data_IF_872110821209
#
_entry.id   IF_872110821209
#
_cell.length_a   1.000
_cell.length_b   1.000
_cell.length_c   1.000
_cell.angle_alpha   90.00
_cell.angle_beta   90.00
_cell.angle_gamma   90.00
#
_symmetry.space_group_name_H-M   'P 1'
#
loop_
_entity.id
_entity.type
_entity.pdbx_description
1 polymer ?
#
# COMPACT_ATOMS: atom_id res chain seq x y z
N UNK A 1 7.45 61.56 41.88
CA UNK A 1 7.22 61.73 40.24
C UNK A 1 6.86 60.22 40.09
N UNK A 2 5.24 60.30 39.83
CA UNK A 2 4.60 60.74 39.57
C UNK A 2 4.23 60.73 38.26
N UNK A 3 2.59 60.04 37.52
CA UNK A 3 1.74 59.95 38.03
C UNK A 3 0.45 59.66 37.01
N UNK A 4 -0.15 58.36 37.72
CA UNK A 4 -1.69 58.58 36.63
C UNK A 4 -1.92 58.45 35.31
N UNK A 5 -2.96 58.03 35.07
CA UNK A 5 -4.14 57.71 35.48
C UNK A 5 -4.85 55.98 34.64
N UNK A 6 -5.74 55.32 35.67
CA UNK A 6 -7.19 55.14 35.53
C UNK A 6 -7.64 55.66 34.51
N UNK A 7 -9.18 54.67 34.26
CA UNK A 7 -10.36 53.85 35.13
C UNK A 7 -11.21 53.18 34.73
N UNK A 8 -11.82 52.39 34.72
CA UNK A 8 -13.24 51.97 34.36
C UNK A 8 -13.57 51.59 33.74
N UNK A 9 -15.12 51.37 34.03
CA UNK A 9 -15.43 50.30 35.13
C UNK A 9 -16.95 49.68 34.92
N UNK A 10 -17.07 48.95 36.04
CA UNK A 10 -17.96 47.74 35.86
C UNK A 10 -19.60 48.24 36.38
N UNK A 11 -20.71 47.89 36.03
CA UNK A 11 -21.55 46.91 37.09
C UNK A 11 -22.26 46.21 36.17
N UNK A 12 -23.08 45.56 36.93
CA UNK A 12 -24.45 44.51 36.82
C UNK A 12 -25.60 44.85 37.57
N UNK A 13 -26.76 44.33 36.69
CA UNK A 13 -28.06 44.01 36.93
C UNK A 13 -28.34 43.10 35.98
N UNK A 14 -29.34 41.98 36.49
CA UNK A 14 -30.17 41.78 37.52
C UNK A 14 -31.80 41.88 36.58
N UNK A 15 -32.76 41.11 36.53
CA UNK A 15 -33.88 40.52 36.63
C UNK A 15 -34.57 41.34 36.66
N UNK A 16 -36.48 41.57 36.72
CA UNK A 16 -37.18 40.57 36.47
C UNK A 16 -37.89 39.88 35.60
N UNK A 17 -39.24 39.31 35.70
CA UNK A 17 -40.77 38.79 35.88
C UNK A 17 -41.34 39.10 34.66
N UNK A 18 -42.54 39.07 34.16
CA UNK A 18 -43.16 37.50 34.55
C UNK A 18 -43.97 37.31 33.10
N UNK A 19 -45.36 36.76 32.21
CA UNK A 19 -46.00 35.52 33.03
C UNK A 19 -46.70 34.94 32.02
N UNK A 20 -46.96 33.29 31.87
CA UNK A 20 -47.99 32.95 32.70
C UNK A 20 -49.26 32.36 31.03
N UNK A 21 -50.30 31.81 31.78
CA UNK A 21 -51.18 31.58 30.63
C UNK A 21 -51.28 30.51 30.03
N UNK A 22 -51.72 28.85 30.01
CA UNK A 22 -52.63 28.43 29.61
C UNK A 22 -53.18 28.08 27.81
N UNK A 23 -52.58 26.92 27.44
CA UNK A 23 -53.89 26.09 27.21
C UNK A 23 -53.06 24.83 26.60
N UNK A 24 -53.88 23.72 27.57
CA UNK A 24 -54.09 21.98 27.00
C UNK A 24 -55.67 22.56 25.87
N UNK A 25 -56.25 22.06 25.27
CA UNK A 25 -56.23 20.12 25.66
C UNK A 25 -55.94 18.90 24.13
N UNK A 26 -55.51 18.23 24.54
CA UNK A 26 -56.00 16.31 24.22
C UNK A 26 -56.71 16.31 22.86
N UNK A 27 -56.41 15.57 21.69
CA UNK A 27 -56.88 14.70 21.18
C UNK A 27 -56.33 13.09 20.84
N UNK A 28 -57.31 12.48 20.91
CA UNK A 28 -56.71 10.93 20.96
C UNK A 28 -57.12 10.01 19.62
N UNK A 29 -56.22 9.12 19.10
CA UNK A 29 -56.27 8.11 18.22
C UNK A 29 -55.24 7.06 18.26
N UNK A 30 -56.28 5.86 18.48
CA UNK A 30 -55.97 4.86 17.45
C UNK A 30 -54.40 4.15 18.38
N UNK A 31 -54.61 3.31 19.08
CA UNK A 31 -53.75 2.54 19.05
C UNK A 31 -54.06 0.88 17.81
N UNK A 32 -53.01 0.68 16.89
CA UNK A 32 -52.84 -0.98 16.50
C UNK A 32 -51.90 -1.44 16.78
N UNK A 33 -52.44 -2.68 16.98
CA UNK A 33 -51.63 -3.76 17.53
C UNK A 33 -50.61 -4.37 16.39
N UNK A 34 -49.51 -3.61 16.69
CA UNK A 34 -48.08 -4.99 16.05
C UNK A 34 -48.48 -6.24 16.66
N UNK A 35 -48.46 -6.68 15.32
CA UNK A 35 -48.22 -8.60 15.99
C UNK A 35 -46.73 -8.87 16.00
N UNK A 36 -46.60 -9.48 17.49
CA UNK A 36 -45.37 -9.62 17.95
C UNK A 36 -45.12 -11.12 16.96
N UNK A 37 -43.67 -11.77 16.75
CA UNK A 37 -43.64 -12.94 16.14
C UNK A 37 -43.59 -13.88 17.15
N UNK A 38 -44.12 -14.99 17.13
CA UNK A 38 -44.03 -16.19 18.22
C UNK A 38 -42.62 -16.88 18.17
N UNK A 39 -42.31 -16.63 19.87
CA UNK A 39 -41.25 -17.34 20.29
C UNK A 39 -40.31 -18.58 19.69
N UNK A 40 -39.82 -18.53 19.69
CA UNK A 40 -39.34 -20.49 20.27
C UNK A 40 -39.25 -21.64 19.38
N UNK A 41 -39.04 -21.46 17.84
CA UNK A 41 -38.43 -22.34 16.94
C UNK A 41 -37.30 -21.72 16.30
N UNK A 42 -35.97 -21.97 16.46
CA UNK A 42 -34.57 -21.83 15.81
C UNK A 42 -34.60 -22.87 15.19
N UNK A 43 -34.25 -23.26 13.50
CA UNK A 43 -34.09 -24.47 12.98
C UNK A 43 -32.61 -25.20 13.21
N UNK A 44 -32.46 -26.17 13.65
CA UNK A 44 -30.36 -26.55 13.35
C UNK A 44 -30.05 -26.58 12.00
N UNK A 45 -29.24 -25.42 11.47
CA UNK A 45 -28.58 -25.58 10.55
C UNK A 45 -28.60 -24.11 10.15
N UNK A 46 -29.04 -23.20 10.86
CA UNK A 46 -28.48 -21.73 10.57
C UNK A 46 -26.76 -21.39 11.18
N UNK A 47 -25.95 -21.08 10.13
CA UNK A 47 -24.71 -20.68 10.45
C UNK A 47 -24.86 -19.15 10.99
N UNK A 48 -23.65 -18.83 11.74
CA UNK A 48 -24.00 -17.58 12.05
C UNK A 48 -23.82 -16.29 11.34
N UNK A 49 -24.42 -15.85 10.33
CA UNK A 49 -24.23 -14.89 9.44
C UNK A 49 -23.51 -14.42 9.52
N UNK A 50 -22.59 -13.54 10.41
CA UNK A 50 -21.23 -12.94 10.14
C UNK A 50 -20.66 -13.61 9.79
N UNK A 51 -20.43 -15.13 9.38
CA UNK A 51 -19.56 -16.12 8.99
C UNK A 51 -19.42 -15.95 7.09
N UNK A 52 -20.99 -15.84 6.88
CA UNK A 52 -21.51 -15.94 5.47
C UNK A 52 -21.02 -14.74 5.01
N UNK A 53 -21.77 -13.47 5.66
CA UNK A 53 -21.33 -11.92 5.50
C UNK A 53 -20.17 -11.19 5.11
N UNK A 54 -18.84 -12.11 5.85
CA UNK A 54 -17.29 -12.02 6.11
C UNK A 54 -16.86 -12.39 4.59
N UNK A 55 -16.89 -13.63 4.47
CA UNK A 55 -16.95 -13.98 2.94
C UNK A 55 -17.36 -13.24 2.01
N UNK A 56 -18.68 -13.32 1.95
CA UNK A 56 -19.53 -12.53 1.48
C UNK A 56 -19.11 -10.77 0.68
N UNK A 57 -18.67 -9.84 2.01
CA UNK A 57 -18.13 -9.14 1.77
C UNK A 57 -17.02 -8.98 1.19
N UNK A 58 -16.22 -9.85 0.93
CA UNK A 58 -14.87 -9.91 0.26
C UNK A 58 -14.83 -10.33 -0.63
N UNK A 59 -16.10 -11.05 -1.13
CA UNK A 59 -16.25 -11.59 -2.66
C UNK A 59 -16.76 -10.35 -3.40
N UNK A 60 -17.58 -9.60 -2.40
CA UNK A 60 -18.34 -8.45 -3.44
C UNK A 60 -17.30 -7.61 -3.44
N UNK A 61 -16.43 -7.16 -2.51
CA UNK A 61 -15.18 -6.09 -2.59
C UNK A 61 -14.26 -6.71 -3.74
N UNK A 62 -13.91 -7.80 -3.99
CA UNK A 62 -13.21 -8.58 -5.45
C UNK A 62 -13.99 -8.23 -6.67
N UNK A 63 -15.27 -8.44 -6.47
CA UNK A 63 -16.25 -8.63 -7.88
C UNK A 63 -15.79 -6.97 -8.23
N UNK A 64 -16.31 -6.35 -7.48
CA UNK A 64 -16.41 -4.69 -7.62
C UNK A 64 -15.21 -4.36 -8.44
N UNK A 65 -14.09 -4.37 -7.67
CA UNK A 65 -12.59 -4.45 -7.96
C UNK A 65 -12.52 -5.15 -9.41
N UNK A 66 -13.13 -5.97 -9.72
CA UNK A 66 -12.83 -6.88 -11.25
C UNK A 66 -13.88 -6.18 -12.30
N UNK A 67 -14.98 -5.69 -11.74
CA UNK A 67 -15.90 -4.73 -12.84
C UNK A 67 -15.22 -3.30 -13.06
N UNK A 68 -14.61 -3.04 -12.20
CA UNK A 68 -13.35 -1.32 -12.63
C UNK A 68 -12.28 -1.68 -13.40
N UNK A 69 -11.91 -3.05 -13.37
CA UNK A 69 -10.91 -3.35 -14.13
C UNK A 69 -11.30 -3.71 -15.89
N UNK A 70 -12.27 -4.24 -16.18
CA UNK A 70 -13.23 -4.47 -16.85
C UNK A 70 -13.67 -3.16 -17.64
N UNK A 71 -13.69 -2.20 -17.15
CA UNK A 71 -14.62 -0.69 -17.45
C UNK A 71 -13.04 -0.28 -18.12
N UNK A 72 -12.19 -0.02 -17.31
CA UNK A 72 -11.02 0.72 -18.08
C UNK A 72 -10.33 -0.03 -18.86
N UNK A 73 -10.41 -1.50 -18.90
CA UNK A 73 -10.05 -2.01 -20.38
C UNK A 73 -10.93 -2.08 -21.86
N UNK A 74 -12.33 -1.71 -21.17
CA UNK A 74 -13.34 -1.73 -22.66
C UNK A 74 -13.19 -0.36 -22.51
N UNK A 75 -12.98 0.55 -21.91
CA UNK A 75 -12.78 2.53 -22.28
C UNK A 75 -11.60 2.45 -23.16
N UNK A 76 -10.59 1.71 -23.28
CA UNK A 76 -9.30 1.86 -24.80
C UNK A 76 -9.35 1.35 -25.55
N UNK A 77 -10.41 2.43 -26.14
CA UNK A 77 -10.98 1.76 -28.25
C UNK A 77 -9.66 1.62 -28.82
N UNK A 78 -10.25 0.84 -30.00
CA UNK A 78 -8.58 0.94 -30.76
C UNK A 78 -8.00 1.81 -31.06
N UNK A 79 -6.64 1.44 -31.71
CA UNK A 79 -6.13 2.65 -32.36
C UNK A 79 -5.89 3.04 -33.65
N UNK A 80 -6.49 3.78 -33.85
CA UNK A 80 -6.70 4.40 -35.37
C UNK A 80 -5.48 4.74 -36.37
N UNK A 81 -5.09 4.26 -36.85
CA UNK A 81 -3.55 4.52 -37.85
C UNK A 81 -4.11 5.29 -39.28
N UNK A 82 -3.56 6.75 -39.16
CA UNK A 82 -3.84 7.24 -40.15
C UNK A 82 -2.67 8.54 -40.23
N UNK A 83 -1.94 8.50 -41.04
CA UNK A 83 -0.82 9.46 -41.61
C UNK A 83 -0.51 11.18 -42.06
N UNK A 84 0.13 11.76 -41.44
CA UNK A 84 0.69 13.10 -42.50
C UNK A 84 -0.41 14.13 -42.81
N UNK A 85 0.20 15.46 -41.91
CA UNK A 85 -0.66 16.47 -42.66
C UNK A 85 0.75 17.81 -42.04
N UNK A 86 1.21 17.59 -43.19
CA UNK A 86 2.20 19.08 -42.65
C UNK A 86 1.83 20.59 -42.13
N UNK A 87 2.56 21.63 -41.94
CA UNK A 87 2.84 22.60 -42.40
C UNK A 87 1.95 24.01 -41.63
N UNK A 88 2.98 24.92 -41.12
CA UNK A 88 3.08 26.70 -40.80
C UNK A 88 2.24 26.71 -39.40
N UNK A 89 2.72 27.93 -38.80
CA UNK A 89 3.52 28.94 -38.82
C UNK A 89 3.49 29.66 -38.16
N UNK A 90 4.47 30.64 -37.02
CA UNK A 90 4.72 31.80 -36.78
C UNK A 90 4.84 31.87 -34.90
N UNK A 91 5.54 33.18 -34.53
CA UNK A 91 4.97 33.79 -33.24
C UNK A 91 4.16 33.18 -32.06
N UNK A 92 5.20 34.17 -30.40
CA UNK A 92 5.84 34.74 -29.83
C UNK A 92 4.55 35.93 -29.68
N UNK A 93 4.13 36.41 -28.80
CA UNK A 93 5.38 37.21 -27.27
C UNK A 93 4.36 37.44 -26.70
N UNK A 94 5.71 37.16 -25.18
CA UNK A 94 5.67 38.13 -23.71
C UNK A 94 4.75 38.67 -23.48
N UNK A 95 4.51 38.97 -21.92
CA UNK A 95 4.07 39.99 -20.93
C UNK A 95 3.78 39.79 -19.78
N UNK A 96 4.41 39.36 -18.98
CA UNK A 96 4.24 39.80 -17.21
C UNK A 96 4.09 41.31 -17.23
N UNK A 97 3.38 42.15 -16.64
CA UNK A 97 3.01 42.07 -14.79
C UNK A 97 2.27 42.02 -14.50
N UNK A 98 1.10 42.16 -13.60
CA UNK A 98 1.56 43.25 -12.20
C UNK A 98 0.57 42.89 -10.84
N UNK A 99 1.23 42.93 -9.85
CA UNK A 99 0.26 42.65 -7.87
C UNK A 99 0.00 43.71 -8.20
N UNK A 100 -1.28 43.76 -7.68
CA UNK A 100 -2.59 45.22 -6.61
C UNK A 100 -2.87 43.98 -5.40
N UNK A 101 -3.02 44.83 -4.59
CA UNK A 101 -3.22 43.97 -2.97
C UNK A 101 -4.75 44.74 -2.48
N UNK A 102 -5.52 43.78 -1.71
CA UNK A 102 -6.70 44.58 -1.48
C UNK A 102 -7.17 43.12 -0.61
N UNK A 103 -7.51 43.57 0.57
CA UNK A 103 -8.65 42.88 1.97
C UNK A 103 -9.98 43.43 1.75
N UNK A 104 -10.84 42.92 2.60
CA UNK A 104 -11.73 43.18 3.46
C UNK A 104 -12.92 42.51 2.46
N UNK A 105 -13.93 41.57 2.92
CA UNK A 105 -15.23 42.32 3.20
C UNK A 105 -15.93 40.94 4.54
N UNK A 106 -16.95 41.14 5.39
CA UNK A 106 -17.33 40.03 6.62
C UNK A 106 -18.26 39.03 5.82
N UNK A 107 -18.89 38.48 7.18
CA UNK A 107 -20.00 37.74 6.98
C UNK A 107 -20.10 36.35 6.39
N UNK A 108 -20.79 35.02 6.48
CA UNK A 108 -20.99 34.89 7.76
C UNK A 108 -21.61 33.36 8.58
N UNK A 109 -22.07 32.97 9.82
CA UNK A 109 -22.15 31.53 9.88
C UNK A 109 -22.90 31.21 8.88
N UNK A 110 -22.84 30.03 8.85
CA UNK A 110 -23.87 28.72 8.65
C UNK A 110 -23.53 27.33 8.98
N UNK A 111 -24.20 26.29 9.93
CA UNK A 111 -23.82 24.82 10.55
C UNK A 111 -24.14 23.76 9.96
N UNK A 112 -23.04 23.21 9.66
CA UNK A 112 -22.99 21.92 9.31
C UNK A 112 -22.29 20.85 9.62
N UNK A 113 -22.89 19.91 10.53
CA UNK A 113 -21.95 18.61 11.66
C UNK A 113 -21.52 17.69 10.44
N UNK A 114 -20.43 18.23 10.03
CA UNK A 114 -20.16 17.22 9.03
C UNK A 114 -18.85 15.98 9.97
N UNK A 115 -19.47 14.81 10.29
CA UNK A 115 -18.69 14.19 11.26
C UNK A 115 -17.34 13.29 10.26
N UNK A 116 -16.06 12.89 10.46
CA UNK A 116 -15.35 12.86 9.42
C UNK A 116 -14.67 11.27 9.46
N UNK A 117 -15.01 11.19 7.97
CA UNK A 117 -15.32 9.46 7.43
C UNK A 117 -13.78 8.64 8.30
N UNK A 118 -12.87 8.99 8.46
CA UNK A 118 -12.08 8.17 9.59
C UNK A 118 -12.46 7.76 10.48
N UNK A 119 -13.95 7.89 11.43
CA UNK A 119 -14.07 7.56 12.20
C UNK A 119 -15.31 5.79 12.04
N UNK A 120 -15.85 6.07 10.92
CA UNK A 120 -16.47 5.14 10.39
C UNK A 120 -15.06 4.04 9.69
N UNK A 121 -14.31 4.31 9.21
CA UNK A 121 -12.98 3.34 8.93
C UNK A 121 -12.61 2.36 10.20
N UNK A 122 -12.36 3.87 11.49
CA UNK A 122 -11.79 3.31 12.60
C UNK A 122 -12.73 1.75 12.81
N UNK A 123 -13.74 2.25 13.23
CA UNK A 123 -15.23 1.16 13.45
C UNK A 123 -15.29 0.06 12.70
N UNK A 124 -15.66 -0.46 11.23
CA UNK A 124 -15.10 -0.99 10.44
C UNK A 124 -13.64 -1.86 10.74
N UNK A 125 -12.45 -1.57 11.10
CA UNK A 125 -11.56 -2.36 11.21
C UNK A 125 -11.14 -2.63 12.89
N UNK A 126 -12.30 -1.96 13.50
CA UNK A 126 -12.40 -3.21 14.92
C UNK A 126 -13.48 -3.68 14.91
N UNK A 127 -14.20 -3.90 14.23
CA UNK A 127 -14.98 -4.70 14.15
C UNK A 127 -14.86 -6.60 13.45
N UNK A 128 -13.73 -5.95 11.98
CA UNK A 128 -12.92 -7.22 11.51
C UNK A 128 -11.68 -7.84 12.47
N UNK A 129 -11.29 -6.78 13.58
CA UNK A 129 -10.53 -7.67 14.81
C UNK A 129 -11.57 -8.61 15.55
N UNK A 130 -12.33 -7.89 15.84
CA UNK A 130 -13.47 -9.11 16.81
C UNK A 130 -14.51 -10.04 16.15
N UNK A 131 -14.46 -10.44 14.43
CA UNK A 131 -14.44 -11.67 13.80
C UNK A 131 -13.54 -12.30 14.02
N UNK A 132 -12.75 -13.21 15.18
CA UNK A 132 -11.75 -14.05 14.90
C UNK A 132 -12.50 -15.49 14.84
N UNK A 133 -13.20 -15.76 14.09
CA UNK A 133 -14.24 -16.85 13.72
C UNK A 133 -13.16 -18.00 13.99
N UNK A 134 -13.00 -18.71 14.76
CA UNK A 134 -12.58 -20.12 14.93
C UNK A 134 -13.07 -21.35 13.57
N UNK A 135 -12.67 -20.81 12.28
CA UNK A 135 -12.60 -21.35 11.23
C UNK A 135 -12.65 -22.79 11.80
N UNK A 136 -13.20 -24.16 11.76
CA UNK A 136 -13.20 -25.23 11.63
C UNK A 136 -12.13 -25.53 11.01
N UNK A 137 -11.25 -26.50 10.76
CA UNK A 137 -10.49 -26.68 10.22
C UNK A 137 -10.42 -28.78 10.21
N UNK A 138 -10.52 -28.97 9.09
CA UNK A 138 -10.53 -30.56 8.99
C UNK A 138 -8.94 -31.13 9.13
N UNK A 139 -9.48 -32.06 9.69
CA UNK A 139 -8.21 -32.99 10.51
C UNK A 139 -7.06 -33.72 9.11
N UNK A 140 -5.89 -33.72 9.15
CA UNK A 140 -5.23 -34.43 7.89
C UNK A 140 -5.58 -36.34 8.30
N UNK A 141 -6.18 -36.70 8.78
CA UNK A 141 -6.77 -37.93 8.62
C UNK A 141 -8.20 -37.65 7.88
N UNK A 142 -9.28 -36.96 7.50
CA UNK A 142 -10.57 -36.55 7.03
C UNK A 142 -9.69 -36.65 5.59
N UNK A 143 -9.22 -35.19 5.48
CA UNK A 143 -8.73 -34.92 4.37
C UNK A 143 -7.45 -36.52 3.72
N UNK A 144 -7.35 -37.24 4.16
CA UNK A 144 -6.57 -38.54 3.68
C UNK A 144 -7.59 -39.75 3.23
N UNK A 145 -8.63 -39.40 4.04
CA UNK A 145 -9.45 -40.38 4.16
C UNK A 145 -10.71 -40.23 3.08
N UNK A 146 -10.83 -38.93 2.21
CA UNK A 146 -11.75 -38.32 1.43
C UNK A 146 -11.89 -39.10 0.17
N UNK A 147 -12.68 -40.01 -0.29
CA UNK A 147 -12.48 -40.47 -1.54
C UNK A 147 -13.05 -39.06 -2.58
N UNK A 148 -12.90 -38.68 -3.77
CA UNK A 148 -12.62 -37.56 -4.51
C UNK A 148 -13.91 -38.06 -5.62
N UNK A 149 -14.37 -39.32 -5.54
CA UNK A 149 -15.08 -39.79 -6.73
C UNK A 149 -16.24 -40.57 -6.05
N UNK A 150 -16.01 -40.60 -4.90
CA UNK A 150 -17.50 -40.60 -3.40
C UNK A 150 -18.49 -39.71 -4.07
N UNK A 151 -19.64 -39.88 -3.72
CA UNK A 151 -21.21 -39.41 -3.57
C UNK A 151 -21.14 -38.16 -2.26
N UNK A 152 -20.64 -38.04 -1.64
CA UNK A 152 -20.39 -37.57 -0.73
C UNK A 152 -19.69 -36.34 -0.17
N UNK A 153 -20.27 -34.78 -0.67
CA UNK A 153 -18.97 -33.78 -0.67
C UNK A 153 -18.22 -33.95 0.07
N UNK A 154 -17.35 -33.44 0.40
CA UNK A 154 -16.09 -33.03 1.52
C UNK A 154 -16.15 -32.39 3.07
N UNK A 155 -17.41 -31.32 2.34
CA UNK A 155 -17.90 -30.53 3.71
C UNK A 155 -19.58 -30.37 3.02
N UNK A 156 -20.57 -29.83 4.00
CA UNK A 156 -21.41 -29.22 4.02
C UNK A 156 -21.93 -27.78 4.22
N UNK A 157 -22.22 -27.46 3.68
CA UNK A 157 -22.13 -25.42 4.21
C UNK A 157 -22.47 -25.29 5.79
N UNK A 158 -23.41 -26.08 6.33
CA UNK A 158 -23.66 -26.31 7.78
C UNK A 158 -22.13 -26.49 8.52
N UNK A 159 -21.21 -27.47 7.90
CA UNK A 159 -19.91 -27.95 8.38
C UNK A 159 -18.99 -27.62 7.43
N UNK A 160 -18.96 -26.12 7.10
CA UNK A 160 -18.00 -25.40 5.83
C UNK A 160 -16.26 -25.39 6.67
N UNK A 161 -15.66 -26.69 6.30
CA UNK A 161 -14.16 -27.02 6.78
C UNK A 161 -13.40 -26.73 5.72
N UNK A 162 -12.94 -25.78 5.63
CA UNK A 162 -11.28 -25.84 4.30
C UNK A 162 -9.81 -26.05 4.75
N UNK A 163 -9.42 -26.91 3.76
CA UNK A 163 -8.19 -27.60 4.33
C UNK A 163 -6.87 -26.10 4.06
N UNK A 164 -7.33 -25.46 4.83
CA UNK A 164 -5.47 -24.59 4.80
C UNK A 164 -4.32 -24.63 4.67
N UNK A 165 -4.14 -26.05 5.03
CA UNK A 165 -2.43 -26.79 4.94
C UNK A 165 -1.90 -26.68 3.85
N UNK A 166 -3.44 -28.25 3.19
CA UNK A 166 -3.07 -28.55 1.73
C UNK A 166 -2.99 -27.57 0.56
N UNK A 167 -3.02 -27.93 -0.72
CA UNK A 167 -3.29 -26.81 -2.05
C UNK A 167 -4.74 -26.29 -2.41
N UNK A 168 -4.75 -25.16 -2.64
CA UNK A 168 -6.22 -25.02 -3.13
C UNK A 168 -7.05 -26.02 -4.14
N UNK A 169 -6.31 -26.34 -4.68
CA UNK A 169 -7.11 -26.96 -5.65
C UNK A 169 -6.89 -29.07 -5.19
N UNK A 170 -6.59 -29.36 -4.10
CA UNK A 170 -6.78 -30.59 -3.77
C UNK A 170 -8.07 -31.20 -3.64
N UNK A 171 -8.45 -32.68 -3.89
CA UNK A 171 -9.76 -33.18 -3.88
C UNK A 171 -10.91 -32.72 -2.66
N UNK A 172 -9.90 -32.47 -1.62
CA UNK A 172 -11.03 -31.62 -0.71
C UNK A 172 -11.39 -30.15 -0.60
N UNK A 173 -10.85 -29.47 -0.95
CA UNK A 173 -10.20 -28.30 -1.13
C UNK A 173 -11.35 -27.82 -2.51
N UNK A 174 -11.45 -28.45 -3.24
CA UNK A 174 -12.48 -28.46 -4.63
C UNK A 174 -13.70 -29.13 -4.59
N UNK A 175 -14.18 -30.00 -3.65
CA UNK A 175 -15.45 -30.33 -3.25
C UNK A 175 -16.16 -29.30 -2.57
N UNK A 176 -15.31 -28.68 -1.78
CA UNK A 176 -15.73 -27.25 -0.88
C UNK A 176 -16.16 -26.15 -0.98
N UNK A 177 -14.76 -26.08 -2.62
CA UNK A 177 -15.24 -24.47 -3.52
C UNK A 177 -16.44 -24.87 -3.81
N UNK A 178 -16.73 -26.60 -4.36
CA UNK A 178 -17.70 -27.19 -5.49
C UNK A 178 -19.71 -26.67 -4.44
N UNK A 179 -18.73 -26.91 -3.43
CA UNK A 179 -20.55 -26.81 -2.04
C UNK A 179 -20.57 -25.10 -2.03
N UNK A 180 -19.47 -24.10 -1.90
CA UNK A 180 -19.58 -23.15 -1.87
C UNK A 180 -20.25 -22.02 -3.22
N UNK A 181 -19.47 -22.33 -4.34
CA UNK A 181 -20.32 -21.87 -5.64
C UNK A 181 -21.77 -22.46 -6.06
N UNK A 182 -22.20 -23.76 -5.67
CA UNK A 182 -23.19 -24.05 -5.37
C UNK A 182 -24.53 -23.39 -4.53
N UNK A 183 -24.03 -23.42 -3.58
CA UNK A 183 -24.85 -22.09 -2.30
C UNK A 183 -24.93 -21.11 -2.54
N UNK A 184 -23.57 -20.31 -3.26
CA UNK A 184 -24.19 -19.03 -3.65
C UNK A 184 -24.69 -18.72 -4.69
N UNK A 185 -24.65 -19.33 -5.87
CA UNK A 185 -26.09 -19.54 -6.96
C UNK A 185 -27.71 -19.79 -6.16
N UNK A 186 -27.89 -21.11 -5.69
CA UNK A 186 -28.62 -21.10 -4.90
C UNK A 186 -29.20 -19.98 -3.90
N UNK A 187 -28.68 -19.04 -3.39
CA UNK A 187 -29.41 -17.88 -2.76
C UNK A 187 -29.94 -17.12 -3.72
N UNK A 188 -29.02 -17.36 -4.65
CA UNK A 188 -29.64 -16.01 -6.05
C UNK A 188 -29.50 -14.56 -5.41
N UNK A 189 -28.56 -14.31 -4.45
CA UNK A 189 -28.56 -12.96 -3.85
C UNK A 189 -27.79 -12.07 -4.59
N UNK A 190 -27.18 -12.52 -5.58
CA UNK A 190 -25.94 -11.32 -6.77
C UNK A 190 -26.32 -11.73 -8.08
N UNK A 191 -26.01 -11.00 -8.88
CA UNK A 191 -26.06 -10.53 -10.17
C UNK A 191 -25.07 -11.47 -11.06
N UNK A 192 -24.49 -12.30 -10.50
CA UNK A 192 -23.03 -12.95 -10.94
C UNK A 192 -23.65 -14.24 -10.68
N UNK A 193 -24.36 -14.98 -11.80
CA UNK A 193 -24.32 -16.39 -11.90
C UNK A 193 -23.92 -17.41 -12.83
N UNK A 194 -22.45 -16.84 -12.65
CA UNK A 194 -21.30 -17.59 -13.57
C UNK A 194 -20.37 -18.69 -12.18
N UNK A 195 -20.45 -19.61 -12.46
CA UNK A 195 -19.63 -20.74 -11.73
C UNK A 195 -18.83 -20.47 -11.83
N UNK A 196 -17.84 -20.34 -12.90
CA UNK A 196 -16.28 -20.18 -13.64
C UNK A 196 -15.88 -18.08 -13.05
N UNK A 197 -16.37 -18.21 -13.03
CA UNK A 197 -16.19 -16.56 -11.78
C UNK A 197 -16.17 -16.71 -10.44
N UNK A 198 -17.15 -17.34 -10.01
CA UNK A 198 -17.37 -17.68 -8.86
C UNK A 198 -16.40 -18.55 -7.80
N UNK A 199 -16.27 -19.62 -8.79
CA UNK A 199 -14.70 -20.61 -8.52
C UNK A 199 -13.38 -19.62 -8.25
N UNK A 200 -13.31 -18.75 -9.39
CA UNK A 200 -11.89 -18.12 -9.46
C UNK A 200 -11.77 -17.19 -8.52
N UNK A 201 -13.27 -16.29 -8.13
CA UNK A 201 -12.81 -15.64 -6.89
C UNK A 201 -12.70 -15.96 -5.46
N UNK A 202 -13.53 -17.22 -5.29
CA UNK A 202 -13.06 -17.99 -4.31
C UNK A 202 -12.20 -18.47 -4.06
N UNK A 203 -11.25 -19.05 -5.33
CA UNK A 203 -9.71 -19.31 -5.11
C UNK A 203 -9.18 -18.44 -4.55
N UNK A 204 -9.11 -17.12 -5.58
CA UNK A 204 -8.58 -16.42 -5.10
C UNK A 204 -8.27 -15.65 -4.08
N UNK A 205 -9.75 -15.73 -2.82
CA UNK A 205 -9.62 -15.34 -1.59
C UNK A 205 -9.39 -16.33 -0.24
N UNK A 206 -9.46 -17.89 -0.98
CA UNK A 206 -9.20 -19.01 -0.43
C UNK A 206 -7.67 -18.55 -0.15
N UNK A 207 -6.73 -18.21 -0.80
CA UNK A 207 -5.27 -18.45 -1.08
C UNK A 207 -4.85 -17.14 -0.15
N UNK A 208 -5.67 -16.17 0.16
CA UNK A 208 -5.39 -15.13 1.08
C UNK A 208 -6.09 -15.38 2.71
N UNK A 209 -7.40 -16.14 2.83
CA UNK A 209 -7.36 -17.11 3.81
C UNK A 209 -6.04 -17.78 4.28
N UNK A 210 -5.70 -18.63 3.42
CA UNK A 210 -4.66 -19.64 3.59
C UNK A 210 -3.73 -18.63 4.23
N UNK A 211 -2.88 -17.62 3.68
CA UNK A 211 -2.49 -16.93 4.18
C UNK A 211 -2.19 -16.41 5.67
N UNK A 212 -3.78 -15.76 6.09
CA UNK A 212 -4.08 -15.33 7.21
C UNK A 212 -3.88 -16.83 8.42
N UNK A 213 -4.52 -17.80 7.91
CA UNK A 213 -4.19 -19.04 8.60
C UNK A 213 -3.03 -19.13 9.21
N UNK A 214 -1.85 -19.46 7.89
CA UNK A 214 -0.58 -19.46 8.51
C UNK A 214 -0.21 -18.51 8.84
N UNK A 215 -0.11 -16.78 9.17
CA UNK A 215 0.20 -16.15 9.74
C UNK A 215 -0.42 -16.13 11.16
N UNK A 216 -1.56 -16.58 11.40
CA UNK A 216 -2.00 -17.01 12.74
C UNK A 216 -1.30 -18.19 13.62
N UNK A 217 -0.71 -18.99 12.95
CA UNK A 217 0.01 -19.80 13.10
C UNK A 217 1.80 -19.59 13.58
N UNK A 218 1.56 -18.35 13.08
CA UNK A 218 3.30 -18.45 13.42
C UNK A 218 3.04 -17.48 14.81
N UNK A 219 4.95 -17.67 15.21
CA UNK A 219 4.91 -16.99 16.34
C UNK A 219 4.82 -15.45 16.25
N UNK A 220 5.06 -14.34 17.34
CA UNK A 220 5.28 -13.17 17.37
C UNK A 220 6.86 -13.04 16.57
N UNK A 221 7.93 -14.06 17.10
CA UNK A 221 9.57 -13.69 16.37
C UNK A 221 9.16 -14.36 14.90
N UNK A 222 8.28 -15.03 14.40
CA UNK A 222 8.31 -15.22 13.28
C UNK A 222 7.33 -14.22 12.31
N UNK A 223 6.38 -13.67 12.84
CA UNK A 223 6.19 -12.65 12.52
C UNK A 223 6.48 -11.34 12.37
N UNK A 224 7.52 -10.84 13.15
CA UNK A 224 8.10 -9.99 13.68
C UNK A 224 9.78 -10.34 12.56
N UNK A 225 10.19 -11.30 11.97
CA UNK A 225 10.94 -11.82 11.39
C UNK A 225 10.59 -11.16 10.10
N UNK A 226 9.39 -11.65 9.45
CA UNK A 226 8.42 -11.82 7.98
C UNK A 226 8.49 -10.55 7.69
N UNK A 227 7.87 -9.53 8.62
CA UNK A 227 7.73 -8.08 8.92
C UNK A 227 8.79 -7.13 8.25
N UNK A 228 10.21 -7.24 9.12
CA UNK A 228 11.55 -6.67 9.09
C UNK A 228 11.69 -7.03 7.35
N UNK A 229 11.89 -8.51 7.32
CA UNK A 229 12.14 -8.90 5.88
C UNK A 229 11.33 -8.46 4.56
N UNK A 230 9.96 -8.60 4.90
CA UNK A 230 9.24 -7.34 3.57
C UNK A 230 9.50 -5.86 4.01
N UNK A 231 9.55 -5.38 5.01
CA UNK A 231 10.17 -4.07 5.19
C UNK A 231 11.59 -3.72 4.11
N UNK A 232 12.50 -4.31 3.91
CA UNK A 232 13.61 -4.60 4.00
C UNK A 232 13.40 -4.65 2.37
N UNK A 233 13.03 -5.72 1.69
CA UNK A 233 12.98 -5.64 0.33
C UNK A 233 11.83 -4.61 -0.20
N UNK A 234 10.82 -4.06 0.09
CA UNK A 234 10.02 -2.98 -0.25
C UNK A 234 10.93 -1.87 -0.62
N UNK A 235 11.86 -1.64 0.74
CA UNK A 235 13.09 -0.60 1.00
C UNK A 235 13.78 -0.28 -0.86
N UNK A 236 14.27 -1.86 -0.66
CA UNK A 236 15.53 -1.63 -1.90
C UNK A 236 14.37 -1.56 -3.65
N UNK A 237 13.28 -1.70 -3.18
CA UNK A 237 12.46 -2.40 -4.14
C UNK A 237 12.10 -0.54 -4.74
N UNK A 238 11.65 -0.06 -3.74
CA UNK A 238 11.60 1.71 -3.52
C UNK A 238 12.54 2.49 -3.89
N UNK A 239 14.07 2.18 -3.23
CA UNK A 239 15.55 2.47 -3.87
C UNK A 239 15.83 2.71 -5.39
N UNK A 240 15.36 1.20 -5.85
CA UNK A 240 15.80 0.79 -7.38
C UNK A 240 14.92 1.55 -8.40
N UNK A 241 13.78 1.85 -7.83
CA UNK A 241 12.83 2.43 -8.55
C UNK A 241 12.99 4.21 -8.73
N UNK A 242 13.27 4.67 -7.28
CA UNK A 242 13.69 6.35 -7.19
C UNK A 242 15.09 6.44 -8.12
N UNK A 243 15.88 5.64 -8.06
CA UNK A 243 17.33 5.45 -8.89
C UNK A 243 17.38 4.85 -10.58
N UNK A 244 16.11 4.33 -11.00
CA UNK A 244 16.09 4.15 -12.44
C UNK A 244 15.06 5.51 -13.37
N UNK A 245 14.33 6.22 -12.22
CA UNK A 245 13.41 7.50 -12.42
C UNK A 245 14.51 8.50 -12.87
N UNK A 246 15.31 8.79 -11.80
CA UNK A 246 16.37 9.99 -11.49
C UNK A 246 17.18 9.54 -13.27
N UNK A 247 17.60 8.30 -13.36
CA UNK A 247 18.39 8.23 -14.37
C UNK A 247 17.41 8.16 -15.70
N UNK A 248 16.10 8.17 -15.83
CA UNK A 248 15.34 8.35 -16.97
C UNK A 248 15.05 10.09 -16.94
N UNK A 249 14.66 10.91 -15.88
CA UNK A 249 14.82 12.10 -16.30
C UNK A 249 15.33 12.82 -16.80
N UNK A 250 17.07 13.25 -15.71
CA UNK A 250 17.73 13.66 -16.58
C UNK A 250 18.37 13.40 -17.66
N UNK A 251 18.86 13.94 -18.98
CA UNK A 251 19.46 13.89 -19.97
C UNK A 251 20.96 12.80 -19.75
N UNK A 252 21.72 13.69 -18.83
CA UNK A 252 22.84 13.57 -18.43
C UNK A 252 22.99 12.20 -18.37
N UNK A 253 22.00 11.61 -17.00
CA UNK A 253 22.37 10.28 -16.37
C UNK A 253 21.77 9.22 -17.03
N UNK A 254 20.84 9.52 -18.39
CA UNK A 254 20.12 8.73 -19.14
C UNK A 254 20.91 7.74 -19.78
N UNK A 255 22.22 7.77 -19.84
CA UNK A 255 23.54 6.57 -20.03
C UNK A 255 23.25 5.68 -19.10
N UNK A 256 23.08 5.75 -17.72
CA UNK A 256 23.71 4.82 -16.78
C UNK A 256 21.87 4.13 -16.68
N UNK A 257 20.64 4.28 -17.07
CA UNK A 257 19.57 3.61 -16.84
C UNK A 257 19.57 2.52 -17.58
N UNK A 258 20.43 1.52 -18.38
CA UNK A 258 20.73 0.33 -18.58
C UNK A 258 21.37 -0.23 -17.50
N UNK A 259 22.29 0.30 -16.99
CA UNK A 259 23.10 -0.78 -15.93
C UNK A 259 22.44 -0.56 -14.28
N UNK A 260 21.59 0.45 -14.16
CA UNK A 260 20.53 0.37 -13.26
C UNK A 260 19.72 -0.63 -13.25
N UNK A 261 19.14 -0.72 -15.00
CA UNK A 261 18.10 -1.77 -15.03
C UNK A 261 18.48 -3.45 -14.81
N UNK A 262 20.20 -3.69 -14.97
CA UNK A 262 21.03 -4.77 -14.90
C UNK A 262 21.45 -5.12 -13.67
N UNK A 263 21.60 -4.35 -12.71
CA UNK A 263 21.99 -4.54 -11.15
C UNK A 263 21.01 -4.76 -10.68
N UNK A 264 19.52 -3.92 -11.15
CA UNK A 264 17.73 -4.63 -10.88
C UNK A 264 17.59 -4.38 -8.85
N UNK A 265 16.88 -4.88 -8.40
CA UNK A 265 16.57 -5.05 -6.63
C UNK A 265 17.68 -5.56 -5.94
N UNK A 266 17.91 -6.48 -6.48
CA UNK A 266 19.58 -7.30 -5.94
C UNK A 266 20.41 -6.73 -5.62
N UNK A 267 20.40 -5.41 -6.98
CA UNK A 267 22.11 -4.66 -6.79
C UNK A 267 21.56 -3.78 -6.13
N UNK A 268 20.63 -3.50 -5.17
CA UNK A 268 20.51 -2.06 -4.32
C UNK A 268 21.44 -2.94 -3.19
N UNK A 269 21.57 -2.06 -2.55
CA UNK A 269 22.41 -2.10 -0.94
C UNK A 269 21.31 -2.15 0.18
N UNK A 270 21.08 -2.91 1.11
CA UNK A 270 20.76 -3.16 2.00
C UNK A 270 20.70 -2.44 3.22
N UNK A 271 19.50 -1.81 3.51
CA UNK A 271 19.80 -1.06 4.93
C UNK A 271 19.73 -1.33 5.78
N UNK A 272 19.80 -1.94 7.25
CA UNK A 272 19.45 -2.48 8.08
C UNK A 272 19.28 -0.70 8.89
N UNK A 273 18.20 -0.44 9.62
CA UNK A 273 17.86 0.42 10.53
C UNK A 273 18.63 0.36 12.02
N UNK A 274 19.52 0.93 12.58
CA UNK A 274 20.02 1.04 13.47
C UNK A 274 19.05 2.10 14.08
N UNK A 275 19.55 1.38 15.50
CA UNK A 275 19.02 2.28 16.74
C UNK A 275 19.68 3.15 17.77
N UNK A 276 21.17 3.75 17.38
CA UNK A 276 22.13 4.36 18.00
C UNK A 276 21.56 5.79 18.05
N UNK A 277 21.88 5.93 19.96
CA UNK A 277 21.36 7.49 20.86
C UNK A 277 19.91 7.78 19.70
N UNK A 278 19.15 7.14 20.36
CA UNK A 278 17.58 7.17 19.76
C UNK A 278 17.12 7.71 18.05
N UNK A 279 18.25 8.25 17.44
CA UNK A 279 17.80 8.72 16.25
C UNK A 279 17.91 7.29 15.01
N UNK A 280 17.17 6.99 14.78
CA UNK A 280 16.71 6.29 13.76
C UNK A 280 17.51 6.16 12.58
N UNK A 281 19.22 5.38 12.71
CA UNK A 281 20.12 5.86 11.02
C UNK A 281 20.00 4.65 10.14
N UNK A 282 19.93 5.17 8.77
CA UNK A 282 19.78 3.71 7.68
C UNK A 282 21.27 3.33 7.18
N UNK A 283 22.06 2.71 7.85
CA UNK A 283 23.30 1.90 7.68
C UNK A 283 23.19 1.40 6.18
N UNK A 284 24.13 1.41 5.07
CA UNK A 284 24.08 1.07 4.20
C UNK A 284 25.05 -0.25 4.11
N UNK A 285 24.64 -1.54 4.13
CA UNK A 285 25.26 -2.49 3.96
C UNK A 285 25.99 -2.89 2.30
N UNK A 286 27.47 -3.05 2.83
CA UNK A 286 28.84 -2.98 1.58
C UNK A 286 28.40 -3.99 0.68
N UNK A 287 27.90 -4.81 -0.53
CA UNK A 287 28.19 -6.11 -0.81
C UNK A 287 29.77 -6.70 -0.90
N UNK A 288 29.77 -7.52 -0.36
CA UNK A 288 31.33 -8.30 -0.90
C UNK A 288 31.78 -8.40 -2.01
N UNK A 289 30.55 -9.07 -3.13
CA UNK A 289 30.89 -9.28 -4.77
C UNK A 289 31.11 -7.81 -5.49
N UNK A 290 31.09 -6.26 -5.05
CA UNK A 290 30.84 -5.30 -5.47
C UNK A 290 31.97 -4.83 -5.69
N UNK A 291 32.38 -4.03 -6.97
CA UNK A 291 33.67 -3.26 -7.19
C UNK A 291 32.81 -1.82 -5.93
N UNK A 292 33.96 -0.85 -5.05
CA UNK A 292 33.80 -0.20 -4.44
C UNK A 292 33.26 1.46 -4.91
N UNK A 293 33.18 1.80 -6.35
CA UNK A 293 33.34 2.43 -7.20
C UNK A 293 31.65 2.71 -7.47
N UNK A 294 30.85 1.69 -7.24
CA UNK A 294 29.57 1.55 -7.39
C UNK A 294 28.63 2.00 -6.35
N UNK A 295 29.11 2.00 -5.39
CA UNK A 295 28.62 2.42 -4.28
C UNK A 295 28.14 4.00 -4.31
N UNK A 296 29.33 5.19 -4.62
CA UNK A 296 29.31 6.25 -4.70
C UNK A 296 28.95 6.42 -5.76
N UNK A 297 28.66 5.99 -7.05
CA UNK A 297 28.64 6.16 -8.28
C UNK A 297 27.12 6.02 -8.23
N UNK A 298 26.17 5.09 -7.40
CA UNK A 298 24.80 4.74 -6.64
C UNK A 298 24.39 6.23 -5.80
N UNK A 299 24.86 6.49 -5.13
CA UNK A 299 24.88 7.74 -4.21
C UNK A 299 24.25 9.00 -4.97
N UNK A 300 25.44 8.91 -6.10
CA UNK A 300 24.59 10.07 -7.10
C UNK A 300 23.50 10.17 -7.58
N UNK A 301 22.70 9.41 -7.98
CA UNK A 301 21.12 9.07 -7.92
C UNK A 301 20.47 9.26 -6.92
N UNK A 302 20.95 9.10 -5.74
CA UNK A 302 20.66 9.34 -3.92
C UNK A 302 20.71 10.85 -3.81
N UNK A 303 21.75 11.30 -4.25
CA UNK A 303 21.28 13.02 -3.83
C UNK A 303 20.76 13.59 -4.85
N UNK A 304 20.63 13.03 -5.98
CA UNK A 304 19.79 14.04 -7.43
C UNK A 304 17.89 13.75 -6.90
N UNK A 305 17.69 12.84 -6.36
CA UNK A 305 16.49 11.97 -6.28
C UNK A 305 15.91 13.41 -4.77
N UNK A 306 16.90 13.31 -3.69
CA UNK A 306 16.79 14.34 -3.01
C UNK A 306 16.08 15.75 -2.88
N UNK A 307 17.38 16.26 -4.21
CA UNK A 307 17.50 17.54 -4.61
C UNK A 307 15.69 17.64 -5.40
N UNK A 308 15.49 16.62 -6.40
CA UNK A 308 14.70 16.81 -6.80
C UNK A 308 13.09 16.86 -5.85
N UNK A 309 13.09 16.27 -5.10
CA UNK A 309 12.08 16.20 -4.03
C UNK A 309 12.40 17.44 -3.19
N UNK A 310 12.91 18.66 -3.22
CA UNK A 310 13.71 19.59 -2.57
C UNK A 310 13.24 20.93 -3.44
N UNK A 311 13.24 20.21 -4.85
CA UNK A 311 13.00 21.61 -5.91
C UNK A 311 11.67 21.64 -6.18
N UNK A 312 10.56 21.13 -5.41
CA UNK A 312 9.16 20.76 -5.70
C UNK A 312 8.65 19.75 -7.23
N UNK A 313 9.32 19.15 -6.99
CA UNK A 313 9.17 17.99 -8.28
C UNK A 313 7.85 17.61 -8.03
N UNK A 314 7.31 17.27 -9.40
CA UNK A 314 6.09 16.36 -9.95
C UNK A 314 4.75 16.09 -8.66
N UNK A 315 3.84 16.86 -8.32
CA UNK A 315 3.14 16.82 -7.28
C UNK A 315 2.75 15.43 -6.46
N UNK A 316 2.39 13.90 -7.03
CA UNK A 316 2.36 13.07 -6.90
C UNK A 316 3.71 12.55 -6.22
N UNK A 317 5.08 12.89 -6.15
CA UNK A 317 6.15 12.90 -5.24
C UNK A 317 6.25 13.47 -4.26
N UNK A 318 5.64 14.49 -3.64
CA UNK A 318 5.64 15.01 -2.69
C UNK A 318 5.01 14.97 -1.49
N UNK A 319 3.72 13.84 -1.97
CA UNK A 319 3.15 13.02 -1.04
C UNK A 319 4.18 11.81 0.24
N UNK A 320 3.79 11.74 1.40
CA UNK A 320 4.74 11.03 2.12
C UNK A 320 5.85 11.40 2.50
N UNK A 321 6.84 11.12 3.58
CA UNK A 321 8.13 11.49 4.07
C UNK A 321 9.28 12.00 3.19
N UNK A 322 10.20 12.48 3.58
CA UNK A 322 11.34 12.49 2.39
C UNK A 322 12.08 10.91 3.31
N UNK A 323 13.11 10.79 1.93
CA UNK A 323 14.21 9.63 2.05
C UNK A 323 14.60 9.74 3.27
N UNK A 324 15.03 8.56 3.97
CA UNK A 324 16.03 8.89 5.87
C UNK A 324 17.11 9.52 4.83
N UNK A 325 18.26 9.84 5.79
CA UNK A 325 19.63 9.89 5.41
C UNK A 325 20.26 8.43 5.68
N UNK A 326 21.12 8.41 4.62
CA UNK A 326 21.75 7.23 4.37
C UNK A 326 23.28 7.18 4.63
N UNK A 327 24.04 6.77 5.68
CA UNK A 327 25.20 6.70 6.38
C UNK A 327 26.07 5.15 5.67
N UNK A 328 27.12 5.38 5.56
CA UNK A 328 27.84 4.54 5.02
C UNK A 328 28.65 3.29 6.03
N UNK A 329 28.78 2.24 6.09
CA UNK A 329 29.22 1.56 7.09
C UNK A 329 30.26 0.60 7.28
N UNK A 330 31.01 -0.31 8.18
CA UNK A 330 31.98 -1.43 7.19
C UNK A 330 31.28 -2.92 7.67
N UNK A 331 29.69 -2.85 7.44
CA UNK A 331 29.13 -4.10 7.76
C UNK A 331 28.89 -4.39 6.53
N UNK A 332 29.27 -5.60 6.03
CA UNK A 332 29.52 -6.50 4.81
C UNK A 332 28.40 -7.70 5.24
N UNK A 333 28.26 -7.23 3.41
CA UNK A 333 26.73 -8.88 3.22
C UNK A 333 26.99 -9.68 1.84
N UNK A 334 26.80 -10.87 2.12
CA UNK A 334 27.30 -12.07 1.44
C UNK A 334 26.04 -11.87 0.54
N UNK A 335 24.89 -11.40 0.63
CA UNK A 335 23.56 -11.94 -0.53
C UNK A 335 24.60 -11.75 -1.85
N UNK A 336 23.79 -12.97 -2.29
CA UNK A 336 23.96 -13.23 -4.23
C UNK A 336 24.55 -12.04 -4.69
N UNK A 337 25.64 -12.63 -6.05
CA UNK A 337 25.96 -11.67 -6.92
C UNK A 337 24.90 -11.65 -7.98
N UNK A 338 24.68 -10.44 -8.84
CA UNK A 338 23.79 -10.74 -9.25
C UNK A 338 24.56 -10.87 -10.87
N UNK A 339 24.17 -11.84 -11.83
CA UNK A 339 24.93 -12.69 -12.84
C UNK A 339 24.29 -11.10 -14.19
N UNK A 340 25.55 -11.85 -15.03
CA UNK A 340 25.40 -10.30 -16.37
C UNK A 340 25.86 -8.95 -16.09
N UNK A 341 26.71 -8.65 -15.47
CA UNK A 341 27.02 -7.76 -15.07
C UNK A 341 28.60 -7.28 -15.83
N UNK A 342 28.62 -6.03 -16.12
CA UNK A 342 30.24 -5.40 -16.38
C UNK A 342 31.18 -6.41 -15.46
N UNK A 343 32.50 -6.73 -15.81
CA UNK A 343 33.61 -7.36 -15.32
C UNK A 343 33.93 -6.15 -13.90
N UNK A 344 33.70 -5.22 -14.35
CA UNK A 344 34.12 -4.17 -13.20
C UNK A 344 33.14 -3.72 -12.34
N UNK A 345 31.71 -3.94 -12.32
CA UNK A 345 30.98 -4.29 -11.42
C UNK A 345 31.02 -4.81 -10.23
N UNK A 346 32.36 -6.02 -10.66
CA UNK A 346 32.61 -6.88 -9.26
C UNK A 346 33.85 -6.24 -8.44
N UNK A 347 34.00 -6.34 -7.47
CA UNK A 347 35.35 -6.24 -6.42
C UNK A 347 36.10 -7.30 -7.58
N UNK A 348 37.27 -6.87 -7.37
CA UNK A 348 38.45 -7.76 -8.24
C UNK A 348 38.74 -8.79 -7.39
N UNK A 349 39.01 -9.07 -6.00
CA UNK A 349 39.39 -9.70 -5.02
C UNK A 349 38.55 -11.09 -4.83
N UNK A 350 36.79 -10.17 -4.96
CA UNK A 350 35.93 -11.68 -4.99
C UNK A 350 35.76 -12.11 -5.83
N UNK A 351 35.59 -12.02 -7.54
CA UNK A 351 35.75 -12.27 -8.53
C UNK A 351 37.20 -13.45 -8.99
N UNK A 352 38.38 -13.02 -8.43
CA UNK A 352 38.99 -14.22 -8.32
C UNK A 352 39.37 -14.98 -7.44
N UNK A 353 38.26 -15.16 -6.47
CA UNK A 353 38.01 -15.87 -5.73
C UNK A 353 37.36 -17.17 -5.70
N UNK A 354 36.37 -16.47 -6.96
CA UNK A 354 35.29 -17.64 -7.38
C UNK A 354 36.14 -19.01 -8.59
N UNK A 355 35.35 -19.73 -8.52
CA UNK A 355 35.69 -21.03 -9.19
C UNK A 355 35.24 -21.14 -10.75
N UNK A 356 35.68 -22.06 -11.58
CA UNK A 356 35.24 -22.30 -13.08
C UNK A 356 33.68 -22.43 -13.23
N UNK A 357 33.16 -22.60 -12.54
CA UNK A 357 31.33 -22.60 -12.93
C UNK A 357 31.03 -21.35 -12.16
N UNK A 358 31.13 -20.92 -11.06
CA UNK A 358 30.65 -19.79 -10.51
C UNK A 358 31.03 -18.44 -11.45
N UNK A 359 32.13 -18.41 -11.79
CA UNK A 359 31.87 -17.44 -12.63
C UNK A 359 31.71 -17.71 -14.41
N UNK A 360 31.42 -18.81 -14.61
CA UNK A 360 30.34 -19.29 -15.75
C UNK A 360 29.13 -18.86 -16.07
N UNK A 361 28.33 -18.92 -14.66
CA UNK A 361 26.98 -18.63 -14.28
C UNK A 361 27.05 -17.19 -13.99
N UNK A 362 27.85 -16.48 -13.48
CA UNK A 362 28.13 -15.11 -13.26
C UNK A 362 27.66 -14.38 -14.71
N UNK A 363 28.64 -14.98 -15.60
CA UNK A 363 29.13 -14.53 -16.95
C UNK A 363 28.75 -13.27 -16.83
N UNK A 364 30.41 -12.68 -16.44
CA UNK A 364 30.32 -10.99 -16.48
C UNK A 364 30.73 -10.39 -17.98
N UNK A 365 30.41 -9.43 -18.29
CA UNK A 365 30.78 -9.18 -19.55
C UNK A 365 31.44 -7.53 -19.90
N UNK A 366 31.69 -7.24 -20.63
CA UNK A 366 32.84 -5.94 -21.36
C UNK A 366 32.29 -4.78 -20.10
N UNK A 367 33.48 -4.09 -19.44
CA UNK A 367 33.16 -2.67 -18.69
C UNK A 367 32.85 -1.58 -19.09
N UNK A 368 32.48 -0.99 -17.47
CA UNK A 368 31.33 0.76 -18.22
C UNK A 368 31.86 1.66 -17.24
N UNK A 369 31.83 2.50 -17.78
CA UNK A 369 31.75 4.25 -17.06
C UNK A 369 31.29 3.85 -15.81
N UNK A 370 31.98 3.99 -14.41
CA UNK A 370 30.72 4.68 -13.29
C UNK A 370 31.23 5.86 -13.26
N UNK A 371 31.74 6.84 -13.82
CA UNK A 371 31.86 7.99 -13.92
C UNK A 371 30.59 8.85 -14.07
N UNK A 372 30.34 10.03 -13.41
CA UNK A 372 29.07 10.84 -14.28
C UNK A 372 29.75 12.03 -14.36
N UNK A 373 29.39 12.90 -15.66
CA UNK A 373 29.75 14.01 -15.78
C UNK A 373 30.03 15.30 -14.72
N UNK A 374 30.74 15.68 -15.26
CA UNK A 374 30.90 17.27 -14.17
C UNK A 374 29.96 17.94 -13.30
N UNK A 375 29.17 18.66 -14.25
CA UNK A 375 27.79 19.14 -14.40
C UNK A 375 26.42 18.12 -13.23
N UNK A 376 26.54 17.13 -13.61
CA UNK A 376 25.65 15.91 -12.44
C UNK A 376 26.39 16.17 -11.33
N UNK A 377 27.76 16.08 -11.42
CA UNK A 377 28.45 15.80 -9.82
C UNK A 377 28.31 16.81 -9.03
N UNK A 378 28.91 18.15 -10.10
CA UNK A 378 28.79 19.65 -8.94
C UNK A 378 26.76 19.54 -8.71
N UNK A 379 25.50 19.80 -9.73
CA UNK A 379 24.68 19.53 -8.76
C UNK A 379 24.10 18.92 -7.66
N UNK A 380 24.84 17.64 -7.42
CA UNK A 380 25.44 16.82 -5.88
C UNK A 380 25.91 17.74 -5.04
N UNK A 381 26.81 18.44 -5.19
CA UNK A 381 27.63 19.77 -4.28
C UNK A 381 27.27 20.77 -4.34
N UNK A 382 26.67 21.33 -4.89
CA UNK A 382 26.11 22.58 -4.89
C UNK A 382 25.08 23.09 -3.57
N UNK A 383 24.56 22.27 -2.75
CA UNK A 383 23.69 22.47 -1.69
C UNK A 383 23.58 22.00 -0.87
N UNK A 384 24.58 21.66 -0.12
CA UNK A 384 24.93 21.41 1.49
C UNK A 384 24.93 22.75 2.07
N UNK A 385 24.88 23.90 1.68
CA UNK A 385 24.68 25.07 2.57
C UNK A 385 22.94 25.25 2.90
N UNK A 386 23.14 25.59 4.15
CA UNK A 386 22.24 26.06 5.44
C UNK A 386 20.63 25.12 5.44
N UNK A 387 20.84 24.49 6.62
CA UNK A 387 19.03 24.17 6.86
C UNK A 387 18.60 25.52 7.54
N UNK A 388 17.40 26.00 6.71
CA UNK A 388 16.49 26.57 7.38
C UNK A 388 16.24 26.07 8.97
N UNK A 389 15.83 27.48 9.51
CA UNK A 389 15.51 27.40 11.21
C UNK A 389 14.67 26.57 11.27
N UNK A 390 14.79 25.19 12.11
CA UNK A 390 13.80 24.22 12.27
C UNK A 390 12.95 24.71 13.28
N UNK A 391 11.97 24.78 12.66
CA UNK A 391 10.18 25.03 13.10
C UNK A 391 10.05 24.17 13.11
N UNK A 392 9.94 23.44 15.06
CA UNK A 392 9.56 22.65 15.93
C UNK A 392 8.24 23.43 16.50
#
# INVERSE_FOLDING_TARGET
MDEHRQAGQQPAHELPQTVDESMEPQLAAGQIPVPQPPEGHVPPGYIHASVLNTLINALNGFMQNARQRDEVSATRGPAATSESATRRRRTATRTRPRRVDAEDDESSADDESDEPPSKRLSSLTKHRSALRTQLSVPTRREVRAFDPDGLAPAATIAEFRPDFEGTPRSAWNRSVTDVFVLDFLECNLYVCNDYVKIDAAYLSHFRSLQKQYRRQKMTDVERTALKKQHNRDSRKYLLFQRRLYIATKYAETRVHAPMIQALGVNGMSSDESDHENDHQQYRIIVKRWRHPEVTPWLRVFDKLYHRYRLSGGDMQTLQGGFPHLRVESNISSDSHPVSRLPRNAYSSQWLSSLNRLALQDLAPHADYDFKHCTEVVALTLSREGNPGPSIF
#
